data_IF_320898162949
#
_entry.id   IF_320898162949
#
_cell.length_a   1.000
_cell.length_b   1.000
_cell.length_c   1.000
_cell.angle_alpha   90.00
_cell.angle_beta   90.00
_cell.angle_gamma   90.00
#
_symmetry.space_group_name_H-M   'P 1'
#
loop_
_entity.id
_entity.type
_entity.pdbx_description
1 polymer ?
#
# COMPACT_ATOMS: atom_id res chain seq x y z
N UNK A 1 -77.98 -29.35 -44.40
CA UNK A 1 -77.40 -28.05 -43.38
C UNK A 1 -76.36 -28.97 -43.08
N UNK A 2 -75.14 -29.34 -43.43
CA UNK A 2 -74.29 -29.98 -42.39
C UNK A 2 -72.72 -29.48 -42.37
N UNK A 3 -72.32 -28.81 -41.07
CA UNK A 3 -71.23 -27.77 -40.97
C UNK A 3 -70.14 -29.51 -40.86
N UNK A 4 -69.29 -29.21 -41.55
CA UNK A 4 -68.09 -29.95 -41.52
C UNK A 4 -66.45 -29.35 -41.69
N UNK A 5 -66.60 -29.11 -40.35
CA UNK A 5 -64.92 -28.51 -39.53
C UNK A 5 -63.95 -29.48 -39.87
N UNK A 6 -62.93 -29.31 -40.13
CA UNK A 6 -61.80 -29.91 -40.30
C UNK A 6 -61.00 -29.68 -39.61
N UNK A 7 -60.57 -30.68 -38.52
CA UNK A 7 -59.23 -30.37 -37.49
C UNK A 7 -58.15 -29.79 -38.19
N UNK A 8 -57.51 -28.92 -37.87
CA UNK A 8 -56.20 -28.24 -37.70
C UNK A 8 -55.16 -29.21 -37.16
N UNK A 9 -54.20 -29.56 -38.06
CA UNK A 9 -53.38 -30.08 -37.08
C UNK A 9 -51.99 -29.74 -36.63
N UNK A 10 -51.59 -30.03 -35.57
CA UNK A 10 -50.48 -28.56 -34.59
C UNK A 10 -49.35 -28.85 -35.66
N UNK A 11 -48.55 -27.91 -35.77
CA UNK A 11 -47.34 -27.42 -36.27
C UNK A 11 -46.36 -27.67 -34.65
N UNK A 12 -45.90 -28.77 -35.41
CA UNK A 12 -44.37 -29.16 -34.58
C UNK A 12 -43.22 -28.10 -34.69
N UNK A 13 -43.09 -27.48 -33.63
CA UNK A 13 -41.94 -26.08 -33.58
C UNK A 13 -40.76 -27.31 -33.42
N UNK A 14 -39.80 -27.38 -34.25
CA UNK A 14 -38.69 -27.80 -34.49
C UNK A 14 -37.62 -26.86 -33.76
N UNK A 15 -37.67 -27.62 -32.71
CA UNK A 15 -36.46 -27.10 -31.65
C UNK A 15 -35.32 -26.73 -31.95
N UNK A 16 -34.44 -25.50 -32.05
CA UNK A 16 -33.21 -25.09 -32.28
C UNK A 16 -32.26 -26.04 -31.63
N UNK A 17 -31.24 -26.56 -31.79
CA UNK A 17 -30.17 -27.28 -31.11
C UNK A 17 -29.79 -26.09 -30.48
N UNK A 18 -29.79 -27.07 -28.90
CA UNK A 18 -28.94 -25.86 -27.65
C UNK A 18 -27.85 -25.84 -27.71
N UNK A 19 -27.64 -24.28 -28.01
CA UNK A 19 -26.21 -23.85 -27.73
C UNK A 19 -25.49 -24.80 -26.64
N UNK A 20 -23.95 -24.81 -26.65
CA UNK A 20 -23.41 -26.09 -25.92
C UNK A 20 -23.60 -24.91 -24.82
N UNK A 21 -23.72 -24.95 -23.47
CA UNK A 21 -23.81 -24.51 -22.34
C UNK A 21 -22.06 -23.49 -22.18
N UNK A 22 -21.68 -22.66 -22.24
CA UNK A 22 -20.89 -21.90 -21.86
C UNK A 22 -20.50 -21.81 -20.40
N UNK A 23 -19.30 -23.08 -20.28
CA UNK A 23 -18.86 -23.65 -18.79
C UNK A 23 -18.76 -22.34 -18.32
N UNK A 24 -18.88 -21.77 -16.96
CA UNK A 24 -18.62 -20.67 -16.40
C UNK A 24 -17.08 -21.16 -16.23
N UNK A 25 -15.89 -20.21 -15.88
CA UNK A 25 -14.74 -20.40 -15.86
C UNK A 25 -14.59 -21.32 -14.36
N UNK A 26 -14.24 -22.37 -14.58
CA UNK A 26 -13.92 -23.26 -13.59
C UNK A 26 -12.50 -22.77 -12.52
N UNK A 27 -13.23 -21.74 -11.59
CA UNK A 27 -11.77 -20.91 -10.61
C UNK A 27 -10.89 -22.08 -10.46
N UNK A 28 -9.62 -21.99 -10.64
CA UNK A 28 -8.66 -22.80 -10.30
C UNK A 28 -8.47 -23.15 -8.88
N UNK A 29 -8.02 -24.36 -8.13
CA UNK A 29 -8.44 -24.53 -6.72
C UNK A 29 -7.25 -23.63 -5.95
N UNK A 30 -6.18 -22.87 -6.52
CA UNK A 30 -5.11 -22.42 -5.83
C UNK A 30 -5.63 -21.04 -5.82
N UNK A 31 -6.82 -20.72 -6.50
CA UNK A 31 -7.12 -18.86 -6.45
C UNK A 31 -8.01 -18.99 -4.82
N UNK A 32 -8.59 -19.73 -4.08
CA UNK A 32 -8.95 -19.47 -2.84
C UNK A 32 -7.91 -19.36 -1.67
N UNK A 33 -6.60 -19.91 -1.77
CA UNK A 33 -5.94 -19.89 -1.23
C UNK A 33 -5.27 -18.44 -0.33
N UNK A 34 -5.85 -18.76 0.82
CA UNK A 34 -4.83 -17.59 1.70
C UNK A 34 -3.69 -17.64 1.56
N UNK A 35 -2.84 -16.41 1.59
CA UNK A 35 -1.08 -16.94 1.93
C UNK A 35 -0.85 -16.48 3.03
N UNK A 36 -0.12 -17.08 3.57
CA UNK A 36 0.20 -17.12 5.06
C UNK A 36 1.38 -16.02 5.40
N UNK A 37 1.30 -15.47 7.01
CA UNK A 37 2.03 -14.59 7.39
C UNK A 37 3.54 -15.05 6.91
N UNK A 38 4.22 -14.53 6.31
CA UNK A 38 6.17 -14.87 5.78
C UNK A 38 6.92 -13.66 6.92
N UNK A 39 6.64 -12.43 6.76
CA UNK A 39 7.53 -11.14 7.25
C UNK A 39 6.80 -9.79 7.21
N UNK A 40 7.63 -8.91 8.48
CA UNK A 40 7.21 -7.73 8.49
C UNK A 40 7.93 -7.20 7.64
N UNK A 41 7.42 -5.91 6.74
CA UNK A 41 7.96 -4.89 6.38
C UNK A 41 7.81 -3.62 7.08
N UNK A 42 9.01 -3.23 6.91
CA UNK A 42 8.72 -1.26 7.09
C UNK A 42 8.66 -0.32 5.92
N UNK A 43 8.14 0.26 5.97
CA UNK A 43 7.45 1.45 4.93
C UNK A 43 8.42 2.48 5.57
N UNK A 44 9.32 3.13 4.93
CA UNK A 44 9.76 4.21 5.59
C UNK A 44 9.31 5.30 5.02
N UNK A 45 8.88 6.82 5.82
CA UNK A 45 8.76 7.79 5.70
C UNK A 45 9.30 8.42 3.91
N UNK A 46 8.15 8.89 3.46
CA UNK A 46 8.72 9.67 2.26
C UNK A 46 8.28 11.26 2.17
N UNK A 47 8.47 11.95 1.95
CA UNK A 47 8.24 13.49 0.99
C UNK A 47 6.82 13.26 0.85
N UNK A 48 6.26 14.39 1.05
CA UNK A 48 4.75 14.65 0.50
C UNK A 48 4.73 14.75 -0.62
N UNK A 49 3.58 13.79 -1.53
CA UNK A 49 2.95 13.80 -3.02
C UNK A 49 2.22 14.46 -3.10
N UNK A 50 1.63 15.73 -4.01
CA UNK A 50 0.59 15.91 -4.26
C UNK A 50 -0.65 14.54 -4.57
N UNK A 51 -0.03 14.11 -5.17
CA UNK A 51 -1.48 12.39 -5.51
C UNK A 51 -1.61 11.63 -4.38
N UNK A 52 -0.75 11.29 -3.34
CA UNK A 52 -1.02 10.62 -2.15
C UNK A 52 -1.04 10.96 -0.66
N UNK A 53 -0.50 12.66 -0.83
CA UNK A 53 -0.36 12.70 0.34
C UNK A 53 1.00 12.83 1.52
N UNK A 54 0.54 12.41 2.64
CA UNK A 54 1.42 12.23 3.31
C UNK A 54 1.87 11.04 4.03
N UNK A 55 3.14 10.31 3.54
CA UNK A 55 3.63 9.21 3.56
C UNK A 55 4.75 8.87 4.66
N UNK A 56 3.75 9.01 6.14
CA UNK A 56 4.36 8.48 7.01
C UNK A 56 4.81 7.34 7.25
N UNK A 57 6.07 6.91 8.43
CA UNK A 57 6.36 5.38 8.46
C UNK A 57 5.51 4.95 8.67
N UNK A 58 5.08 3.26 8.05
CA UNK A 58 4.07 2.18 8.28
C UNK A 58 5.34 1.20 8.35
N UNK A 59 4.14 -0.10 9.47
CA UNK A 59 4.69 -1.39 9.19
C UNK A 59 3.36 -1.99 8.62
N UNK A 60 4.30 -3.15 7.49
CA UNK A 60 2.99 -3.93 6.85
C UNK A 60 3.31 -5.37 7.25
N UNK A 61 2.33 -6.20 6.87
CA UNK A 61 2.80 -7.75 7.04
C UNK A 61 2.59 -8.35 5.42
N UNK A 62 3.71 -8.95 4.95
CA UNK A 62 4.06 -9.57 4.00
C UNK A 62 4.02 -11.13 3.98
N UNK A 63 3.35 -11.38 3.58
CA UNK A 63 2.31 -12.78 2.83
C UNK A 63 2.69 -13.55 2.13
N UNK A 64 3.13 -14.94 1.95
CA UNK A 64 3.51 -15.33 0.70
C UNK A 64 2.77 -16.98 0.97
N UNK A 65 2.63 -17.67 -0.49
CA UNK A 65 2.59 -18.79 -0.90
C UNK A 65 3.01 -19.13 -2.09
N UNK A 66 3.33 -20.51 -1.70
CA UNK A 66 4.17 -21.38 -3.08
C UNK A 66 2.83 -22.12 -3.38
N UNK A 67 2.82 -22.58 -4.63
CA UNK A 67 1.78 -23.96 -4.78
C UNK A 67 2.83 -24.40 -6.34
N UNK A 68 3.14 -25.81 -6.48
CA UNK A 68 3.67 -26.49 -7.28
C UNK A 68 3.03 -27.67 -8.01
N UNK A 69 2.87 -28.06 -9.29
CA UNK A 69 2.55 -29.17 -9.71
C UNK A 69 3.85 -29.26 -11.15
N UNK A 70 3.15 -30.72 -11.52
CA UNK A 70 3.59 -30.39 -12.63
C UNK A 70 3.27 -29.92 -14.26
N UNK A 71 2.20 -29.21 -14.35
CA UNK A 71 1.92 -28.21 -15.16
C UNK A 71 1.81 -26.93 -14.87
N UNK A 72 2.10 -26.70 -13.59
CA UNK A 72 1.85 -25.30 -12.90
C UNK A 72 2.56 -24.70 -11.70
N UNK A 73 2.81 -23.54 -11.83
CA UNK A 73 3.21 -23.21 -10.18
C UNK A 73 2.81 -21.87 -10.20
N UNK A 74 2.11 -21.25 -8.83
CA UNK A 74 2.04 -20.17 -8.39
C UNK A 74 2.02 -20.07 -7.40
N UNK A 75 3.16 -18.79 -7.25
CA UNK A 75 3.80 -17.73 -6.47
C UNK A 75 2.54 -16.72 -6.04
N UNK A 76 1.94 -16.60 -4.57
CA UNK A 76 1.09 -15.14 -4.34
C UNK A 76 1.50 -14.58 -3.13
N UNK A 77 1.89 -13.57 -3.38
CA UNK A 77 2.14 -12.61 -2.58
C UNK A 77 1.33 -11.23 -2.14
N UNK A 78 1.18 -11.37 -0.63
CA UNK A 78 -0.06 -9.88 -0.29
C UNK A 78 0.95 -9.30 0.78
N UNK A 79 0.02 -7.73 0.78
CA UNK A 79 0.80 -6.96 1.68
C UNK A 79 -0.55 -6.46 2.73
N UNK A 80 -0.80 -6.48 3.31
CA UNK A 80 -1.66 -5.69 4.89
C UNK A 80 -1.10 -4.89 5.55
N UNK A 81 -1.85 -3.19 5.31
CA UNK A 81 -1.60 -2.70 6.65
C UNK A 81 -2.61 -2.89 8.07
N UNK A 82 -1.84 -2.63 9.05
CA UNK A 82 -3.25 -2.18 10.37
C UNK A 82 -4.20 -1.06 10.10
N UNK A 83 -5.38 -2.23 10.47
CA UNK A 83 -6.28 -1.27 10.16
C UNK A 83 -7.27 -1.21 8.54
N UNK A 84 -6.43 -1.50 7.52
CA UNK A 84 -6.90 -1.67 6.59
C UNK A 84 -7.82 -2.45 5.79
N UNK A 85 -8.92 -2.30 5.60
CA UNK A 85 -9.72 -3.14 4.83
C UNK A 85 -9.72 -3.13 3.38
N UNK A 86 -8.75 -4.67 2.96
CA UNK A 86 -8.87 -4.57 1.47
C UNK A 86 -10.00 -5.05 0.60
N UNK A 87 -9.83 -4.90 -0.19
CA UNK A 87 -10.93 -5.40 -1.52
C UNK A 87 -10.41 -6.92 -1.86
N UNK A 88 -10.92 -7.58 -2.55
CA UNK A 88 -10.44 -8.47 -3.14
C UNK A 88 -9.76 -8.58 -4.49
N UNK A 89 -8.00 -9.64 -4.45
CA UNK A 89 -7.28 -9.23 -5.03
C UNK A 89 -6.57 -7.23 -4.89
N UNK A 90 -6.97 -6.39 -3.72
CA UNK A 90 -6.02 -5.60 -3.63
C UNK A 90 -4.84 -5.55 -2.83
N UNK A 91 -3.82 -5.53 -3.23
CA UNK A 91 -2.63 -5.71 -2.94
C UNK A 91 -1.83 -7.04 -2.70
N UNK A 92 -2.50 -7.88 -3.98
CA UNK A 92 -2.04 -9.00 -3.97
C UNK A 92 -1.45 -8.83 -5.39
N UNK A 93 -0.54 -9.88 -5.70
CA UNK A 93 0.49 -10.41 -6.49
C UNK A 93 0.51 -11.60 -7.00
N UNK A 94 -0.20 -12.28 -8.09
CA UNK A 94 -0.36 -13.66 -8.19
C UNK A 94 0.54 -13.86 -9.64
N UNK A 95 1.21 -14.51 -9.46
CA UNK A 95 2.49 -14.77 -10.65
C UNK A 95 2.29 -16.09 -10.51
N UNK A 96 2.38 -16.70 -12.32
CA UNK A 96 1.88 -18.15 -12.47
C UNK A 96 2.82 -18.44 -13.74
N UNK A 97 3.26 -19.93 -13.95
CA UNK A 97 3.78 -20.22 -14.25
C UNK A 97 3.44 -21.69 -14.61
N UNK A 98 3.50 -21.63 -16.45
CA UNK A 98 2.84 -22.81 -17.02
C UNK A 98 4.18 -23.63 -17.55
N UNK A 99 4.54 -24.58 -16.90
CA UNK A 99 5.29 -25.53 -17.18
C UNK A 99 5.41 -26.42 -18.77
N UNK A 100 4.18 -26.52 -19.54
CA UNK A 100 4.08 -27.20 -20.67
C UNK A 100 4.51 -26.10 -21.46
N UNK A 101 4.07 -24.90 -21.86
CA UNK A 101 4.01 -23.45 -22.92
C UNK A 101 5.29 -22.76 -22.22
N UNK A 102 6.42 -22.94 -21.00
CA UNK A 102 7.56 -22.22 -20.58
C UNK A 102 7.11 -21.01 -20.55
N UNK A 103 6.12 -20.52 -20.11
CA UNK A 103 5.95 -19.10 -19.77
C UNK A 103 5.38 -18.93 -18.25
N UNK A 104 5.64 -17.47 -18.14
CA UNK A 104 5.38 -17.09 -16.59
C UNK A 104 4.40 -15.69 -17.05
N UNK A 105 3.05 -15.53 -16.20
CA UNK A 105 2.57 -14.43 -16.45
C UNK A 105 2.25 -13.89 -14.82
N UNK A 106 1.87 -12.49 -14.91
CA UNK A 106 1.60 -12.11 -14.02
C UNK A 106 0.57 -11.47 -14.12
N UNK A 107 -0.55 -11.82 -12.51
CA UNK A 107 -1.88 -11.05 -12.24
C UNK A 107 -1.72 -9.63 -12.31
N UNK A 108 -2.52 -8.94 -12.53
CA UNK A 108 -3.37 -7.17 -12.51
C UNK A 108 -2.80 -6.97 -11.10
N UNK A 109 -1.82 -5.97 -10.67
CA UNK A 109 -1.58 -5.75 -9.03
C UNK A 109 -2.40 -4.32 -8.78
N UNK A 110 -3.37 -4.06 -7.99
CA UNK A 110 -3.72 -2.98 -7.65
C UNK A 110 -3.24 -2.66 -6.02
N UNK A 111 -2.18 -1.30 -5.96
CA UNK A 111 -1.98 -1.22 -4.87
C UNK A 111 -2.90 0.04 -3.93
N UNK A 112 -2.61 -0.40 -2.75
CA UNK A 112 -2.94 0.74 -1.63
C UNK A 112 -2.43 0.65 -0.70
N UNK A 113 -1.47 1.39 0.37
CA UNK A 113 -1.54 3.12 -0.22
C UNK A 113 -0.39 3.07 -1.75
N UNK A 114 -0.73 3.39 -2.48
CA UNK A 114 -0.16 3.82 -3.98
C UNK A 114 1.51 4.56 -3.72
N UNK A 115 2.52 4.09 -4.47
CA UNK A 115 3.83 5.12 -4.43
C UNK A 115 4.36 5.31 -3.04
N UNK A 116 4.38 3.51 -2.25
CA UNK A 116 5.51 3.26 -1.39
C UNK A 116 6.52 2.54 -1.43
N UNK A 117 6.63 2.24 -2.95
CA UNK A 117 7.28 0.93 -3.61
C UNK A 117 7.22 -0.26 -3.29
N UNK A 118 6.15 -0.81 -2.99
CA UNK A 118 5.06 -1.69 -2.66
C UNK A 118 5.61 -2.71 -4.00
N UNK A 119 4.96 -2.38 -4.78
CA UNK A 119 4.48 -3.17 -5.89
C UNK A 119 5.71 -3.32 -7.14
N UNK A 120 7.16 -2.62 -6.93
CA UNK A 120 8.58 -3.12 -7.28
C UNK A 120 9.04 -3.94 -6.24
N UNK A 121 8.72 -4.24 -4.88
CA UNK A 121 9.16 -5.02 -3.97
C UNK A 121 8.72 -6.04 -4.29
N UNK A 122 7.51 -6.34 -4.47
CA UNK A 122 6.51 -7.59 -5.03
C UNK A 122 7.02 -7.92 -6.15
N UNK A 123 6.95 -7.61 -7.62
CA UNK A 123 7.32 -7.89 -8.21
C UNK A 123 9.26 -8.15 -8.77
N UNK A 124 9.79 -7.74 -7.24
CA UNK A 124 11.38 -8.26 -7.26
C UNK A 124 11.58 -9.58 -6.60
N UNK A 125 10.12 -9.80 -6.06
CA UNK A 125 10.54 -10.85 -4.77
C UNK A 125 9.64 -12.04 -6.05
N UNK A 126 8.85 -11.77 -6.94
CA UNK A 126 8.36 -12.72 -7.59
C UNK A 126 9.51 -12.70 -9.01
N UNK A 127 10.01 -12.35 -9.09
CA UNK A 127 11.17 -12.25 -10.31
C UNK A 127 12.63 -13.21 -9.77
N UNK A 128 12.72 -13.07 -8.22
CA UNK A 128 13.68 -13.35 -7.89
C UNK A 128 13.59 -15.35 -7.67
N UNK A 129 12.06 -15.04 -7.37
CA UNK A 129 11.19 -16.36 -7.11
C UNK A 129 11.47 -17.13 -8.47
N UNK A 130 11.28 -16.96 -9.81
CA UNK A 130 11.06 -17.80 -11.06
C UNK A 130 12.40 -17.74 -11.16
N UNK A 131 13.53 -16.85 -11.61
CA UNK A 131 14.77 -17.27 -11.45
C UNK A 131 15.60 -17.92 -10.90
N UNK A 132 15.32 -18.60 -9.65
CA UNK A 132 15.83 -19.62 -9.10
C UNK A 132 16.01 -20.77 -9.84
N UNK A 133 14.63 -20.67 -10.52
CA UNK A 133 14.45 -22.58 -10.91
C UNK A 133 13.92 -22.19 -12.49
N UNK A 134 13.42 -21.36 -13.11
CA UNK A 134 12.83 -21.08 -14.55
C UNK A 134 13.24 -19.78 -15.61
N UNK A 135 14.84 -19.35 -14.86
CA UNK A 135 15.33 -18.60 -15.50
C UNK A 135 15.24 -18.28 -17.13
N UNK A 136 14.52 -19.51 -17.49
CA UNK A 136 14.48 -19.49 -19.44
C UNK A 136 13.10 -19.55 -19.95
N UNK A 137 12.37 -19.31 -18.71
CA UNK A 137 11.14 -19.17 -19.25
C UNK A 137 10.59 -18.16 -19.93
N UNK A 138 9.82 -17.75 -21.06
CA UNK A 138 9.16 -16.71 -21.60
C UNK A 138 8.28 -15.79 -20.39
N UNK A 139 7.98 -14.35 -20.59
CA UNK A 139 7.23 -13.77 -19.80
C UNK A 139 6.34 -13.27 -20.42
N UNK A 140 5.13 -13.72 -20.58
CA UNK A 140 3.72 -13.41 -21.07
C UNK A 140 3.44 -11.85 -21.37
N UNK A 141 3.18 -11.18 -22.14
CA UNK A 141 3.02 -9.91 -21.76
C UNK A 141 1.52 -9.48 -21.32
N UNK A 142 1.38 -8.21 -20.67
CA UNK A 142 0.08 -8.48 -20.00
C UNK A 142 -0.04 -6.82 -20.23
N UNK A 143 -1.21 -6.64 -20.37
CA UNK A 143 -1.84 -5.35 -20.50
C UNK A 143 -1.49 -4.19 -19.19
N UNK A 144 -1.52 -3.32 -19.32
CA UNK A 144 -1.60 -2.27 -17.94
C UNK A 144 -2.71 -1.06 -18.00
N UNK A 145 -3.01 -0.61 -17.38
CA UNK A 145 -4.38 0.20 -16.64
C UNK A 145 -4.22 1.48 -18.14
N UNK A 146 -5.40 1.71 -18.66
CA UNK A 146 -5.75 3.04 -19.65
C UNK A 146 -4.91 3.92 -19.15
N UNK A 147 -4.25 5.23 -19.86
CA UNK A 147 -3.90 5.96 -19.73
C UNK A 147 -4.82 7.70 -19.17
N UNK A 148 -6.24 7.28 -18.98
CA UNK A 148 -7.10 7.88 -18.27
C UNK A 148 -7.43 7.53 -17.12
N UNK A 149 -7.07 6.17 -16.97
CA UNK A 149 -7.35 5.93 -15.38
C UNK A 149 -5.95 6.38 -14.46
N UNK A 150 -4.72 6.72 -15.15
CA UNK A 150 -3.83 7.54 -14.11
C UNK A 150 -3.41 8.89 -14.37
N UNK A 151 -3.33 9.41 -13.68
CA UNK A 151 -2.33 10.94 -13.68
C UNK A 151 -0.90 10.36 -14.85
N UNK A 152 -0.59 11.29 -15.45
CA UNK A 152 0.88 11.59 -15.96
C UNK A 152 2.05 10.88 -15.79
N UNK A 153 1.96 11.65 -13.89
CA UNK A 153 3.08 11.13 -13.37
C UNK A 153 3.10 9.99 -12.59
N UNK A 154 1.67 9.32 -12.45
CA UNK A 154 1.50 7.87 -11.93
C UNK A 154 1.90 7.03 -13.47
N UNK A 155 1.79 7.05 -14.19
CA UNK A 155 1.84 6.56 -15.89
C UNK A 155 3.74 6.29 -15.49
N UNK A 156 4.32 7.87 -15.44
CA UNK A 156 5.92 7.95 -15.93
C UNK A 156 6.12 7.01 -14.84
N UNK A 157 5.98 7.00 -13.14
CA UNK A 157 6.56 6.53 -12.36
C UNK A 157 6.36 5.24 -13.01
N UNK A 158 5.24 4.50 -13.04
CA UNK A 158 5.21 3.12 -13.55
C UNK A 158 6.04 2.31 -14.51
N UNK A 159 5.92 3.19 -15.30
CA UNK A 159 6.89 2.94 -16.40
C UNK A 159 8.39 3.20 -16.29
N UNK A 160 8.68 3.87 -15.78
CA UNK A 160 10.12 4.20 -14.99
C UNK A 160 10.34 2.98 -14.06
N UNK A 161 9.69 2.34 -13.37
CA UNK A 161 9.64 0.96 -12.39
C UNK A 161 9.70 -0.20 -12.85
N UNK A 162 9.14 -0.79 -14.32
CA UNK A 162 8.96 -1.36 -15.15
C UNK A 162 10.10 -1.47 -15.78
N UNK A 163 10.51 -0.66 -16.60
CA UNK A 163 11.53 -0.27 -17.23
C UNK A 163 12.78 -0.94 -16.38
N UNK A 164 12.97 -0.32 -15.30
CA UNK A 164 13.78 -0.18 -14.24
C UNK A 164 14.34 -2.05 -13.40
N UNK A 165 12.73 -2.56 -13.77
CA UNK A 165 12.81 -3.97 -13.35
C UNK A 165 13.24 -5.09 -15.13
N UNK A 166 13.72 -4.80 -16.35
CA UNK A 166 14.03 -5.61 -17.21
C UNK A 166 12.87 -5.38 -18.19
N UNK A 167 11.32 -4.62 -17.78
CA UNK A 167 10.25 -5.02 -18.82
C UNK A 167 10.32 -3.69 -20.20
N UNK A 168 9.80 -4.50 -21.16
CA UNK A 168 9.89 -3.33 -22.12
C UNK A 168 8.39 -2.70 -22.02
N UNK A 169 8.10 -1.48 -22.24
CA UNK A 169 6.68 -0.94 -22.07
C UNK A 169 6.43 -0.19 -23.24
N UNK A 170 5.56 -1.19 -23.71
CA UNK A 170 5.05 -0.71 -25.42
C UNK A 170 3.64 0.30 -25.31
N UNK A 171 3.48 1.50 -26.43
CA UNK A 171 2.20 2.02 -26.39
C UNK A 171 2.12 1.73 -27.77
N UNK A 172 0.75 0.53 -28.37
CA UNK A 172 0.57 0.56 -29.92
C UNK A 172 -0.37 1.56 -30.53
N UNK A 173 -0.90 2.30 -29.92
CA UNK A 173 -1.46 3.26 -30.20
C UNK A 173 -1.15 4.33 -30.56
N UNK A 174 -1.15 5.64 -31.22
CA UNK A 174 -0.92 6.94 -31.53
C UNK A 174 -1.55 7.55 -30.06
N UNK A 175 -2.52 7.53 -29.66
CA UNK A 175 -2.75 7.85 -28.78
C UNK A 175 -2.03 7.52 -27.29
N UNK A 176 -1.68 6.65 -27.26
CA UNK A 176 -0.96 6.11 -25.88
C UNK A 176 -2.22 6.15 -25.06
N UNK A 177 -3.10 5.20 -25.17
CA UNK A 177 -3.87 5.31 -25.05
C UNK A 177 -4.01 3.91 -24.14
N UNK A 178 -3.78 2.60 -24.39
CA UNK A 178 -3.19 1.52 -24.40
C UNK A 178 -1.74 1.38 -24.30
N UNK A 179 -1.24 0.46 -23.08
CA UNK A 179 -0.33 0.18 -22.66
C UNK A 179 -0.08 -1.31 -22.14
N UNK A 180 0.74 -1.75 -22.97
CA UNK A 180 1.53 -3.47 -22.57
C UNK A 180 2.93 -3.44 -22.42
N UNK A 181 2.90 -4.30 -20.93
CA UNK A 181 4.42 -4.76 -20.94
C UNK A 181 4.65 -5.81 -21.34
N UNK A 182 6.26 -6.30 -21.41
CA UNK A 182 6.67 -7.87 -21.98
C UNK A 182 8.53 -7.56 -21.77
N UNK A 183 8.57 -9.06 -21.85
CA UNK A 183 10.10 -9.43 -21.58
C UNK A 183 10.77 -10.44 -22.06
N UNK A 184 11.28 -10.51 -23.14
CA UNK A 184 11.91 -11.86 -23.55
C UNK A 184 11.80 -13.15 -22.76
N UNK A 185 12.38 -12.99 -21.82
CA UNK A 185 13.13 -14.34 -20.48
C UNK A 185 13.14 -13.99 -18.97
N UNK A 186 12.57 -14.68 -18.40
CA UNK A 186 12.57 -14.53 -17.37
C UNK A 186 13.77 -14.09 -16.61
N UNK A 187 15.25 -14.25 -16.87
CA UNK A 187 16.54 -13.64 -17.23
C UNK A 187 17.38 -12.90 -17.49
N UNK A 188 16.41 -11.63 -17.96
CA UNK A 188 16.65 -10.61 -18.22
C UNK A 188 15.61 -9.69 -17.44
N UNK A 189 15.27 -10.22 -16.64
CA UNK A 189 14.30 -9.73 -15.17
C UNK A 189 15.68 -8.63 -14.17
N UNK A 190 15.27 -7.98 -14.09
CA UNK A 190 16.31 -7.37 -12.55
C UNK A 190 15.08 -7.38 -11.37
N UNK A 191 15.48 -8.48 -10.48
CA UNK A 191 15.48 -8.53 -8.86
C UNK A 191 15.18 -7.24 -8.18
N UNK A 192 15.02 -5.98 -8.32
CA UNK A 192 16.09 -5.49 -7.91
C UNK A 192 14.46 -4.05 -6.78
N UNK A 193 14.85 -3.69 -5.70
CA UNK A 193 13.75 -2.70 -5.12
C UNK A 193 14.73 -1.95 -4.42
N UNK A 194 13.75 -0.77 -3.89
CA UNK A 194 14.97 0.50 -3.67
C UNK A 194 14.63 -0.17 -2.10
N UNK A 195 15.79 -0.42 -1.02
CA UNK A 195 15.63 -0.39 0.69
C UNK A 195 15.07 0.68 1.66
N UNK A 196 15.41 1.79 0.68
CA UNK A 196 15.09 2.80 1.68
C UNK A 196 14.11 3.15 1.53
N UNK A 197 12.85 2.40 0.77
CA UNK A 197 11.28 2.73 0.94
C UNK A 197 10.55 1.80 1.75
N UNK A 198 11.08 0.19 1.10
CA UNK A 198 10.67 -1.14 2.04
C UNK A 198 12.34 -1.62 2.07
N UNK A 199 12.04 -2.11 3.77
CA UNK A 199 12.67 -3.04 4.09
C UNK A 199 12.39 -4.33 5.07
N UNK A 200 12.45 -5.66 4.29
CA UNK A 200 12.37 -6.62 5.22
C UNK A 200 13.19 -6.82 6.38
N UNK A 201 11.89 -7.04 7.67
CA UNK A 201 12.57 -7.21 8.95
C UNK A 201 12.26 -8.46 9.03
N UNK A 202 13.16 -8.82 9.94
CA UNK A 202 13.53 -10.30 10.80
C UNK A 202 12.99 -10.08 12.37
N UNK A 203 12.94 -10.90 12.56
CA UNK A 203 11.87 -10.91 14.35
C UNK A 203 13.37 -10.00 15.31
N UNK A 204 14.62 -10.15 14.94
CA UNK A 204 15.42 -9.56 15.60
C UNK A 204 15.79 -7.72 15.13
N UNK A 205 15.82 -7.51 13.84
CA UNK A 205 15.21 -6.24 13.68
C UNK A 205 14.11 -5.80 14.73
N UNK A 206 13.05 -6.50 14.71
CA UNK A 206 11.67 -5.97 14.95
C UNK A 206 11.86 -5.67 16.76
N UNK A 207 12.47 -6.40 17.29
CA UNK A 207 12.86 -6.61 18.83
C UNK A 207 13.96 -5.60 19.25
N UNK A 208 14.86 -5.53 18.42
CA UNK A 208 15.70 -4.47 18.51
C UNK A 208 15.31 -2.79 18.11
N UNK A 209 14.17 -2.55 17.31
CA UNK A 209 13.03 -1.61 17.29
C UNK A 209 12.39 -1.24 18.69
N UNK A 210 12.16 -2.42 19.14
CA UNK A 210 11.05 -1.74 20.05
C UNK A 210 11.78 -1.74 21.14
N UNK A 211 13.09 -2.14 21.23
CA UNK A 211 13.66 -1.93 22.93
C UNK A 211 14.20 -0.45 22.41
N UNK A 212 14.68 -0.04 21.31
CA UNK A 212 14.84 1.44 20.60
C UNK A 212 13.78 2.48 21.03
N UNK A 213 12.43 2.03 20.55
CA UNK A 213 11.39 2.69 20.70
C UNK A 213 11.04 3.04 22.41
N UNK A 214 11.16 2.07 23.00
CA UNK A 214 11.05 2.13 24.50
C UNK A 214 12.21 2.61 25.14
N UNK A 215 13.50 2.64 24.75
CA UNK A 215 14.90 3.60 25.39
C UNK A 215 14.00 5.11 24.87
N UNK A 216 13.90 5.78 23.89
CA UNK A 216 13.23 7.00 23.26
C UNK A 216 12.08 7.45 24.12
N UNK A 217 10.57 6.45 24.03
CA UNK A 217 10.01 7.02 25.59
C UNK A 217 10.41 7.29 26.87
N UNK A 218 11.17 6.95 27.10
CA UNK A 218 11.48 7.09 28.33
C UNK A 218 12.36 8.39 28.45
N UNK A 219 13.08 8.35 27.72
CA UNK A 219 14.15 9.95 27.33
C UNK A 219 13.27 11.06 27.24
N UNK A 220 12.28 11.35 26.42
CA UNK A 220 11.43 11.73 26.40
C UNK A 220 10.13 12.09 27.26
N UNK A 221 10.18 11.47 28.21
CA UNK A 221 9.17 11.33 29.51
C UNK A 221 9.90 11.83 30.34
N UNK A 222 11.06 11.83 30.33
CA UNK A 222 12.38 12.52 31.38
C UNK A 222 12.57 13.74 30.99
N UNK A 223 12.44 14.13 29.97
CA UNK A 223 12.33 15.55 29.53
C UNK A 223 10.95 16.51 29.54
N UNK A 224 9.72 16.21 29.19
CA UNK A 224 8.87 16.44 29.54
C UNK A 224 8.49 16.70 31.26
N UNK A 225 9.25 15.91 31.71
CA UNK A 225 9.02 16.04 33.26
C UNK A 225 10.17 17.15 33.71
N UNK A 226 11.25 17.63 33.29
CA UNK A 226 12.56 18.35 33.36
C UNK A 226 11.51 19.60 32.82
N UNK A 227 10.48 19.61 31.66
CA UNK A 227 9.61 20.73 31.11
C UNK A 227 9.04 21.14 32.48
N UNK A 228 7.76 20.57 32.81
CA UNK A 228 6.37 20.81 33.72
C UNK A 228 7.51 21.23 35.29
N UNK A 229 8.36 20.99 35.29
CA UNK A 229 9.18 21.18 36.56
C UNK A 229 9.37 22.89 36.46
N UNK A 230 10.15 22.74 35.27
CA UNK A 230 10.83 24.51 34.75
C UNK A 230 9.80 25.05 34.84
N UNK A 231 8.65 24.95 34.15
CA UNK A 231 7.48 25.60 34.06
C UNK A 231 6.63 26.14 35.49
N UNK A 232 6.53 24.70 36.33
CA UNK A 232 6.29 25.12 37.69
C UNK A 232 6.87 26.22 38.40
N UNK A 233 7.97 25.84 38.40
CA UNK A 233 9.05 27.17 38.87
C UNK A 233 8.98 27.91 38.06
N UNK A 234 8.93 28.73 36.86
CA UNK A 234 7.89 29.62 36.40
C UNK A 234 7.20 30.51 36.59
N UNK A 235 6.10 29.83 36.96
CA UNK A 235 4.85 29.98 38.02
C UNK A 235 4.82 30.40 39.30
N UNK A 236 5.65 29.84 40.03
CA UNK A 236 5.65 30.77 41.05
C UNK A 236 6.46 31.88 41.43
N UNK A 237 7.38 31.71 40.72
CA UNK A 237 8.56 33.35 40.86
C UNK A 237 7.56 34.18 40.06
N UNK A 238 6.92 33.86 38.72
CA UNK A 238 5.54 34.76 37.88
C UNK A 238 4.59 35.53 39.50
N UNK A 239 3.96 34.15 40.16
CA UNK A 239 3.12 34.28 40.98
C UNK A 239 3.42 35.32 42.54
N UNK A 240 5.54 35.36 42.69
CA UNK A 240 5.96 35.99 43.83
C UNK A 240 5.78 37.74 43.13
N UNK A 241 6.20 37.59 41.93
CA UNK A 241 6.42 39.18 41.30
C UNK A 241 5.21 39.74 41.52
N UNK A 242 3.80 38.98 40.88
CA UNK A 242 2.65 39.62 40.79
C UNK A 242 2.59 40.29 42.55
N UNK A 243 2.53 39.66 43.50
CA UNK A 243 1.84 39.92 44.91
C UNK A 243 3.24 40.91 45.32
N UNK A 244 4.16 40.99 45.17
CA UNK A 244 5.40 42.17 45.02
C UNK A 244 4.99 43.82 44.39
N UNK A 245 4.38 43.36 42.91
CA UNK A 245 4.11 44.55 42.19
C UNK A 245 2.85 44.90 42.83
N UNK A 246 1.67 44.03 43.35
CA UNK A 246 0.75 44.09 44.09
C UNK A 246 0.88 44.98 45.56
N UNK A 247 1.93 44.56 46.03
CA UNK A 247 2.18 45.27 47.23
C UNK A 247 2.69 46.58 47.26
N UNK A 248 3.50 46.91 46.49
CA UNK A 248 4.02 48.06 45.69
C UNK A 248 2.81 49.17 45.57
N UNK A 249 2.20 48.78 44.63
CA UNK A 249 0.82 49.44 44.30
C UNK A 249 0.15 50.03 45.30
N UNK A 250 -0.06 49.18 46.23
CA UNK A 250 -1.07 49.45 47.50
C UNK A 250 -0.25 50.18 48.52
N UNK A 251 0.81 50.23 48.24
CA UNK A 251 1.62 50.77 49.41
C UNK A 251 2.01 52.55 48.87
N UNK A 252 2.32 52.38 47.39
CA UNK A 252 2.25 54.10 46.88
C UNK A 252 1.02 54.43 46.62
N UNK A 253 -0.36 54.25 46.46
CA UNK A 253 -1.35 54.59 46.97
C UNK A 253 -2.48 55.04 47.93
N UNK A 254 -1.69 54.16 49.20
CA UNK A 254 -1.65 54.91 50.56
C UNK A 254 -0.67 55.47 50.94
N UNK A 255 0.49 55.90 50.34
CA UNK A 255 1.17 56.91 50.88
C UNK A 255 0.65 58.55 49.89
N UNK A 256 -0.11 58.03 48.43
CA UNK A 256 -0.53 59.21 47.91
C UNK A 256 -1.99 59.72 48.89
N UNK A 257 -2.57 58.48 49.10
CA UNK A 257 -3.62 59.55 50.13
C UNK A 257 -3.54 60.02 51.21
N UNK A 258 -2.17 59.29 52.42
CA UNK A 258 -1.33 60.26 53.53
C UNK A 258 -1.04 61.70 53.09
N UNK A 259 -0.61 62.33 51.88
CA UNK A 259 0.16 63.41 51.54
C UNK A 259 -1.28 64.01 51.18
N UNK A 260 -2.25 63.93 50.42
CA UNK A 260 -2.96 64.31 50.29
C UNK A 260 -4.10 64.66 51.57
N UNK A 261 -4.17 63.75 52.48
CA UNK A 261 -4.74 64.18 53.78
C UNK A 261 -4.04 65.24 55.05
N UNK A 262 -2.96 65.15 54.24
CA UNK A 262 -1.74 66.32 55.29
C UNK A 262 -1.78 67.54 54.75
N UNK A 263 -1.82 67.53 53.15
CA UNK A 263 -2.18 68.82 52.52
C UNK A 263 -3.54 69.69 52.72
N UNK A 264 -4.20 68.75 53.22
CA UNK A 264 -5.59 69.64 53.21
C UNK A 264 -6.24 69.56 54.86
N UNK A 265 -4.96 69.37 54.96
CA UNK A 265 -6.01 69.46 56.52
C UNK A 265 -4.62 70.96 57.37
#
# INVERSE_FOLDING_TARGET
MTDTRTPEQPEQQTAAPAEPDAQAPQEHPWELLAPEPYRLLRLYPQPFDRATGVRPLRFAQYSRIERHSQKESLLRLSVELPGQSLKKHQNRLDVWLDHQQKEMRFEPLQLDPPNRGIGRFMLAQAIEWAQQRWSHYAVQSGDLPYRNMLSEEARLRRDHALRNQGFEVLYPDEGQLRATYSAKRVSELEADWNPEKVQVLDELDCAAMLEQADTQLREQETLIRKHEERITWLKREDSGLRFTVTCLVAFALFQAGLLIWIATR
#
